data_IF_298156777160
#
_entry.id   IF_298156777160
#
_cell.length_a   1.000
_cell.length_b   1.000
_cell.length_c   1.000
_cell.angle_alpha   90.00
_cell.angle_beta   90.00
_cell.angle_gamma   90.00
#
_symmetry.space_group_name_H-M   'P 1'
#
loop_
_entity.id
_entity.type
_entity.pdbx_description
1 polymer ?
#
# COMPACT_ATOMS: atom_id res chain seq x y z
N UNK A 1 -5.86 21.86 -22.54
CA UNK A 1 -6.72 20.17 -22.52
C UNK A 1 -6.32 19.76 -23.93
N UNK A 2 -6.46 20.95 -24.74
CA UNK A 2 -6.22 20.30 -26.26
C UNK A 2 -4.86 19.91 -26.80
N UNK A 3 -4.09 20.66 -26.42
CA UNK A 3 -2.46 20.56 -26.72
C UNK A 3 -1.98 19.53 -26.03
N UNK A 4 -2.00 18.71 -24.92
CA UNK A 4 -1.51 17.42 -24.21
C UNK A 4 -2.16 16.53 -24.95
N UNK A 5 -3.71 16.62 -25.04
CA UNK A 5 -4.15 15.50 -26.09
C UNK A 5 -3.89 15.50 -27.28
N UNK A 6 -3.47 16.52 -27.86
CA UNK A 6 -3.22 16.50 -29.26
C UNK A 6 -1.36 15.76 -29.29
N UNK A 7 -0.74 16.64 -28.19
CA UNK A 7 0.56 15.90 -28.18
C UNK A 7 0.43 14.41 -27.53
N UNK A 8 -0.40 13.92 -26.72
CA UNK A 8 -0.58 12.79 -26.64
C UNK A 8 -1.00 11.65 -27.45
N UNK A 9 -1.72 12.16 -28.71
CA UNK A 9 -2.57 11.65 -29.96
C UNK A 9 -1.25 11.75 -31.02
N UNK A 10 -0.09 12.68 -31.40
CA UNK A 10 1.15 12.95 -31.79
C UNK A 10 1.86 11.54 -31.56
N UNK A 11 2.25 11.73 -30.09
CA UNK A 11 3.09 10.25 -29.63
C UNK A 11 2.67 8.71 -29.93
N UNK A 12 1.25 8.95 -29.74
CA UNK A 12 0.46 7.72 -30.55
C UNK A 12 0.77 6.98 -31.62
N UNK A 13 0.91 8.20 -32.52
CA UNK A 13 0.34 8.25 -34.37
C UNK A 13 2.01 8.05 -34.31
N UNK A 14 3.10 8.20 -33.95
CA UNK A 14 4.46 8.10 -34.33
C UNK A 14 4.93 6.71 -33.98
N UNK A 15 4.29 6.16 -33.00
CA UNK A 15 4.43 4.63 -32.16
C UNK A 15 3.93 3.84 -32.94
N UNK A 16 3.05 4.21 -33.79
CA UNK A 16 1.94 2.99 -34.63
C UNK A 16 2.99 3.09 -36.08
N UNK A 17 3.17 4.59 -36.66
CA UNK A 17 3.77 4.48 -37.75
C UNK A 17 5.55 3.84 -37.87
N UNK A 18 5.75 3.65 -36.52
CA UNK A 18 7.13 2.24 -36.21
C UNK A 18 6.63 1.06 -36.08
N UNK A 19 5.49 0.78 -36.35
CA UNK A 19 4.78 -0.41 -36.07
C UNK A 19 4.78 -0.95 -34.26
N UNK A 20 4.97 -0.16 -33.76
CA UNK A 20 4.70 -0.77 -32.29
C UNK A 20 3.18 -0.16 -31.91
N UNK A 21 2.45 -0.90 -32.18
CA UNK A 21 0.70 -0.75 -32.27
C UNK A 21 0.51 -0.52 -30.47
N UNK A 22 1.28 -2.11 -29.98
CA UNK A 22 1.03 -2.16 -28.44
C UNK A 22 1.43 -0.87 -27.34
N UNK A 23 2.48 -0.57 -27.70
CA UNK A 23 2.70 1.23 -27.01
C UNK A 23 2.15 1.81 -27.29
N UNK A 24 1.53 2.52 -29.14
CA UNK A 24 0.51 3.07 -29.28
C UNK A 24 -0.75 3.17 -28.31
N UNK A 25 -1.19 1.54 -28.01
CA UNK A 25 -2.46 1.31 -27.67
C UNK A 25 -2.60 1.67 -25.61
N UNK A 26 -0.89 2.00 -25.61
CA UNK A 26 -0.50 2.01 -24.05
C UNK A 26 -1.40 3.74 -24.09
N UNK A 27 -0.34 4.59 -24.64
CA UNK A 27 -0.49 5.76 -24.88
C UNK A 27 -2.02 6.22 -24.97
N UNK A 28 -2.84 5.69 -25.80
CA UNK A 28 -4.28 5.82 -26.44
C UNK A 28 -5.14 5.61 -25.16
N UNK A 29 -4.58 5.23 -24.35
CA UNK A 29 -5.34 4.71 -22.30
C UNK A 29 -4.62 5.07 -21.21
N UNK A 30 -3.32 6.04 -21.88
CA UNK A 30 -3.22 7.06 -20.71
C UNK A 30 -3.53 8.15 -21.01
N UNK A 31 -3.18 8.86 -19.64
CA UNK A 31 -3.47 10.41 -19.18
C UNK A 31 -1.81 10.84 -19.35
N UNK A 32 -2.79 12.28 -19.96
CA UNK A 32 -0.56 12.58 -20.25
C UNK A 32 -1.27 14.38 -19.69
N UNK A 33 0.05 14.15 -18.56
CA UNK A 33 -0.10 15.83 -17.60
C UNK A 33 1.38 16.33 -17.90
N UNK A 34 1.94 17.50 -17.58
CA UNK A 34 2.44 17.91 -17.33
C UNK A 34 2.95 18.73 -16.17
N UNK A 35 4.61 18.79 -15.31
CA UNK A 35 4.71 18.60 -13.81
C UNK A 35 5.57 20.40 -14.48
N UNK A 36 5.05 21.26 -13.52
CA UNK A 36 5.43 22.23 -13.10
C UNK A 36 5.52 23.39 -13.97
N UNK A 37 5.84 23.96 -14.01
CA UNK A 37 6.11 25.51 -14.99
C UNK A 37 7.55 24.82 -16.21
N UNK A 38 6.98 24.72 -17.44
CA UNK A 38 8.42 24.49 -18.39
C UNK A 38 9.52 25.05 -18.07
N UNK A 39 10.77 24.73 -17.88
CA UNK A 39 12.08 25.16 -17.62
C UNK A 39 12.68 25.75 -19.04
N UNK A 40 13.43 26.72 -19.06
CA UNK A 40 13.70 27.61 -19.91
C UNK A 40 15.40 27.20 -19.99
N UNK A 41 15.38 26.73 -21.55
CA UNK A 41 16.66 26.24 -21.55
C UNK A 41 17.53 26.75 -22.89
N UNK A 42 18.78 26.83 -22.75
CA UNK A 42 19.68 27.39 -23.76
C UNK A 42 20.33 26.38 -24.67
N UNK A 43 19.78 26.14 -25.57
CA UNK A 43 20.22 25.43 -26.64
C UNK A 43 20.97 26.23 -27.72
N UNK A 44 22.57 25.93 -27.84
CA UNK A 44 23.39 27.16 -28.88
C UNK A 44 23.12 28.19 -27.94
N UNK A 45 22.69 29.25 -29.14
CA UNK A 45 21.91 30.78 -29.46
C UNK A 45 20.80 30.85 -29.71
N UNK A 46 19.89 29.44 -28.90
CA UNK A 46 18.78 29.47 -28.89
C UNK A 46 18.04 29.33 -27.44
N UNK A 47 16.75 30.01 -27.42
CA UNK A 47 16.38 29.20 -26.19
C UNK A 47 14.89 28.65 -25.97
N UNK A 48 15.23 27.67 -25.44
CA UNK A 48 13.56 26.39 -25.64
C UNK A 48 13.01 26.16 -24.37
N UNK A 49 11.31 25.73 -24.30
CA UNK A 49 10.41 25.71 -23.44
C UNK A 49 10.56 24.20 -23.17
N UNK A 50 11.81 23.77 -22.30
CA UNK A 50 11.38 22.36 -22.15
C UNK A 50 10.40 21.89 -20.67
N UNK A 51 9.18 21.13 -21.53
CA UNK A 51 8.18 20.44 -20.43
C UNK A 51 8.63 19.06 -19.92
N UNK A 52 8.32 19.03 -18.39
CA UNK A 52 8.27 17.90 -17.95
C UNK A 52 7.01 17.02 -18.33
N UNK A 53 6.77 15.75 -18.71
CA UNK A 53 5.53 15.48 -18.98
C UNK A 53 5.48 13.91 -17.71
N UNK A 54 4.20 13.28 -17.45
CA UNK A 54 4.09 12.13 -16.52
C UNK A 54 2.76 11.41 -17.55
N UNK A 55 2.84 10.29 -17.75
CA UNK A 55 2.44 9.49 -18.65
C UNK A 55 1.48 8.46 -17.06
N UNK A 56 0.41 8.62 -16.97
CA UNK A 56 -0.01 8.37 -15.94
C UNK A 56 -1.17 7.08 -16.92
N UNK A 57 -1.26 5.98 -16.12
CA UNK A 57 -1.34 4.26 -16.84
C UNK A 57 -1.68 3.35 -15.86
N UNK A 58 -2.83 2.86 -16.47
CA UNK A 58 -3.58 1.49 -15.43
C UNK A 58 -2.56 0.58 -14.98
N UNK A 59 -2.48 -0.42 -13.99
CA UNK A 59 -1.62 -1.10 -13.66
C UNK A 59 -0.93 -2.47 -14.37
N UNK A 60 -1.67 -2.57 -15.10
CA UNK A 60 -1.09 -3.74 -15.96
C UNK A 60 -0.02 -2.95 -16.87
N UNK A 61 -0.62 -2.07 -17.70
CA UNK A 61 0.58 -1.07 -18.14
C UNK A 61 1.72 -0.53 -17.84
N UNK A 62 1.16 -0.08 -16.52
CA UNK A 62 2.91 0.06 -15.68
C UNK A 62 3.88 -0.75 -15.33
N UNK A 63 3.05 -2.20 -15.28
CA UNK A 63 4.13 -3.05 -14.75
C UNK A 63 5.01 -3.53 -16.20
N UNK A 64 4.30 -3.20 -17.04
CA UNK A 64 4.47 -3.91 -18.49
C UNK A 64 5.60 -2.52 -18.71
N UNK A 65 5.58 -1.66 -18.47
CA UNK A 65 6.73 -0.23 -18.91
C UNK A 65 7.68 -0.48 -18.01
N UNK A 66 7.32 -0.72 -16.65
CA UNK A 66 8.41 -0.46 -15.61
C UNK A 66 9.64 -1.44 -15.87
N UNK A 67 8.67 -2.72 -16.49
CA UNK A 67 9.40 -3.97 -16.11
C UNK A 67 10.64 -3.92 -17.60
N UNK A 68 10.00 -2.76 -18.80
CA UNK A 68 11.10 -3.19 -19.62
C UNK A 68 11.61 -1.64 -20.37
N UNK A 69 12.94 -1.63 -20.13
CA UNK A 69 13.39 -0.32 -20.38
C UNK A 69 13.64 0.14 -21.92
N UNK A 70 13.62 -0.93 -22.30
CA UNK A 70 13.45 -0.70 -24.22
C UNK A 70 11.90 0.04 -24.56
N UNK A 71 11.03 -0.64 -23.79
CA UNK A 71 9.57 0.41 -23.97
C UNK A 71 9.49 1.52 -23.85
N UNK A 72 10.07 1.30 -22.25
CA UNK A 72 10.03 2.95 -21.85
C UNK A 72 10.79 4.09 -22.88
N UNK A 73 12.08 3.52 -23.31
CA UNK A 73 12.65 4.12 -24.02
C UNK A 73 12.18 4.75 -25.36
N UNK A 74 11.72 3.43 -26.05
CA UNK A 74 10.60 4.25 -27.45
C UNK A 74 9.67 4.53 -27.08
N UNK A 75 9.07 5.18 -25.73
CA UNK A 75 7.72 6.19 -25.61
C UNK A 75 8.72 7.62 -25.29
N UNK A 76 9.87 7.25 -24.35
CA UNK A 76 10.58 8.74 -24.47
C UNK A 76 10.66 9.43 -25.71
N UNK A 77 11.34 8.38 -26.14
CA UNK A 77 11.76 8.71 -27.59
C UNK A 77 10.25 9.61 -28.88
N UNK A 78 9.37 8.96 -28.66
CA UNK A 78 7.97 9.23 -29.71
C UNK A 78 7.17 10.68 -28.77
N UNK A 79 7.48 10.74 -27.97
CA UNK A 79 7.21 11.99 -26.81
C UNK A 79 8.14 13.07 -27.35
N UNK A 80 9.52 12.75 -27.23
CA UNK A 80 10.40 13.95 -27.32
C UNK A 80 10.51 14.32 -28.66
N UNK A 81 10.48 13.58 -29.62
CA UNK A 81 9.72 13.49 -31.13
C UNK A 81 8.52 14.77 -31.30
N UNK A 82 7.62 14.26 -30.42
CA UNK A 82 6.33 15.12 -31.08
C UNK A 82 5.93 16.44 -30.20
N UNK A 83 7.00 16.65 -28.63
CA UNK A 83 7.45 17.41 -28.35
C UNK A 83 8.38 18.75 -28.54
N UNK A 84 9.03 18.14 -29.73
CA UNK A 84 10.16 18.87 -30.43
C UNK A 84 9.97 19.56 -31.65
N UNK A 85 9.93 21.17 -31.39
CA UNK A 85 9.85 22.54 -32.17
C UNK A 85 11.26 23.55 -31.88
N UNK A 86 11.13 24.27 -32.83
CA UNK A 86 12.35 25.21 -32.63
C UNK A 86 12.41 25.55 -31.59
N UNK A 87 11.12 25.69 -30.41
CA UNK A 87 11.12 26.80 -29.30
C UNK A 87 10.74 26.09 -28.25
N UNK A 88 9.93 24.39 -28.49
CA UNK A 88 9.92 23.67 -27.35
C UNK A 88 10.98 22.23 -27.51
N UNK A 89 11.07 21.56 -26.07
CA UNK A 89 11.84 20.63 -25.89
C UNK A 89 11.31 19.52 -24.70
N UNK A 90 11.35 18.06 -24.63
CA UNK A 90 11.29 17.60 -23.33
C UNK A 90 12.71 16.83 -22.95
N UNK A 91 11.60 17.76 -21.55
CA UNK A 91 13.08 17.86 -20.44
C UNK A 91 12.74 16.64 -19.43
N UNK A 92 11.82 15.94 -19.52
CA UNK A 92 11.61 14.21 -19.37
C UNK A 92 10.52 13.76 -19.43
N UNK A 93 10.59 12.09 -19.22
CA UNK A 93 9.07 11.78 -19.23
C UNK A 93 9.25 10.45 -18.34
N UNK A 94 8.06 10.81 -17.32
CA UNK A 94 8.14 9.84 -16.25
C UNK A 94 6.61 9.05 -16.41
N UNK A 95 6.28 7.83 -15.20
CA UNK A 95 5.78 6.73 -15.99
C UNK A 95 5.39 7.14 -14.21
N UNK A 96 3.38 7.13 -14.07
CA UNK A 96 2.88 7.32 -12.82
C UNK A 96 1.96 6.30 -12.91
N UNK A 97 1.71 5.51 -11.54
CA UNK A 97 0.37 4.60 -11.40
C UNK A 97 -1.22 5.31 -11.71
N UNK A 98 -2.09 5.23 -11.77
CA UNK A 98 -3.51 5.39 -12.05
C UNK A 98 -3.92 5.04 -10.77
N UNK A 99 -4.33 5.59 -9.76
CA UNK A 99 -4.66 5.05 -8.54
C UNK A 99 -6.03 4.87 -8.03
N UNK A 100 -6.78 3.59 -7.68
CA UNK A 100 -8.11 3.68 -7.91
C UNK A 100 -8.79 5.07 -6.82
N UNK A 101 -9.80 5.85 -7.01
CA UNK A 101 -10.68 6.93 -6.76
C UNK A 101 -9.80 7.91 -6.65
N UNK A 102 -8.98 8.31 -7.54
CA UNK A 102 -8.34 9.23 -7.64
C UNK A 102 -8.93 9.58 -9.54
N UNK A 103 -10.05 10.06 -9.13
CA UNK A 103 -10.80 10.27 -11.13
C UNK A 103 -10.49 11.30 -11.83
N UNK A 104 -9.53 11.91 -11.20
CA UNK A 104 -9.34 13.37 -11.97
C UNK A 104 -7.13 14.07 -11.64
N UNK A 105 -6.84 14.30 -12.37
CA UNK A 105 -5.70 14.57 -12.60
C UNK A 105 -5.87 16.25 -12.27
N UNK A 106 -4.98 16.24 -10.82
CA UNK A 106 -4.87 17.42 -10.34
C UNK A 106 -4.81 18.61 -10.01
N UNK A 107 -4.31 18.88 -11.80
CA UNK A 107 -3.83 19.67 -12.34
C UNK A 107 -5.08 21.03 -12.91
N UNK A 108 -6.14 20.47 -12.48
CA UNK A 108 -7.77 20.67 -12.80
C UNK A 108 -8.57 21.89 -12.24
N UNK A 109 -7.84 21.45 -11.01
CA UNK A 109 -8.64 22.34 -9.68
C UNK A 109 -8.36 23.83 -9.46
N UNK A 110 -7.33 24.35 -10.06
CA UNK A 110 -6.70 26.09 -10.20
C UNK A 110 -6.60 26.41 -10.87
N UNK A 111 -7.07 27.41 -11.46
CA UNK A 111 -6.93 28.30 -12.69
C UNK A 111 -6.12 29.95 -12.16
N UNK A 112 -6.54 29.75 -10.69
CA UNK A 112 -5.81 31.40 -10.65
C UNK A 112 -4.76 31.23 -9.02
N UNK A 113 -4.11 30.10 -8.97
CA UNK A 113 -3.71 30.19 -7.06
C UNK A 113 -2.60 30.23 -7.44
N UNK A 114 -1.81 31.02 -6.79
CA UNK A 114 -0.10 31.34 -6.60
C UNK A 114 0.38 30.83 -6.47
N UNK A 115 2.15 30.62 -7.23
CA UNK A 115 2.67 28.87 -7.07
C UNK A 115 3.49 28.51 -5.42
N UNK A 116 2.70 27.80 -5.13
CA UNK A 116 3.05 27.17 -3.99
C UNK A 116 2.19 26.07 -3.50
N UNK A 117 1.98 25.12 -4.55
CA UNK A 117 0.76 24.25 -3.79
C UNK A 117 1.74 22.97 -3.05
N UNK A 118 2.30 22.38 -1.97
CA UNK A 118 2.81 21.11 -1.55
C UNK A 118 2.46 20.52 -2.37
N UNK A 119 3.76 19.85 -2.57
CA UNK A 119 3.30 18.06 -3.59
C UNK A 119 2.33 17.57 -2.49
N UNK A 120 1.38 16.91 -3.87
CA UNK A 120 -0.17 16.62 -3.56
C UNK A 120 0.44 15.24 -2.77
N UNK A 121 -0.10 14.52 -2.12
CA UNK A 121 0.20 13.60 -1.14
C UNK A 121 -1.05 12.74 -1.33
N UNK A 122 -0.75 11.15 -2.37
CA UNK A 122 -1.80 10.29 -2.33
C UNK A 122 -2.23 9.89 -1.12
N UNK A 123 -3.90 9.92 -1.31
CA UNK A 123 -4.50 8.74 0.25
C UNK A 123 -3.35 7.71 0.75
N UNK A 124 -3.28 7.60 2.04
CA UNK A 124 -2.55 5.84 1.96
C UNK A 124 -3.62 4.93 1.51
N UNK A 125 -5.11 5.07 1.50
CA UNK A 125 -6.11 3.88 0.83
C UNK A 125 -5.87 3.79 -0.45
N UNK A 126 -5.82 5.17 -1.35
CA UNK A 126 -5.61 4.86 -2.91
C UNK A 126 -3.74 4.47 -2.97
N UNK A 127 -2.76 4.40 -2.29
CA UNK A 127 -1.34 3.76 -2.65
C UNK A 127 -1.89 2.64 -2.20
N UNK A 128 -2.58 1.96 -1.11
CA UNK A 128 -2.78 0.56 -1.24
C UNK A 128 -3.61 -0.04 -2.14
N UNK A 129 -4.60 0.52 -2.78
CA UNK A 129 -5.41 -0.01 -3.65
C UNK A 129 -4.70 -0.24 -5.22
N UNK A 130 -3.53 0.90 -5.19
CA UNK A 130 -2.98 1.04 -6.58
C UNK A 130 -1.30 -0.30 -6.40
N UNK A 131 -1.39 -0.45 -5.08
CA UNK A 131 0.16 -1.29 -4.83
C UNK A 131 -0.76 -2.65 -5.11
N UNK A 132 -1.58 -3.23 -4.60
CA UNK A 132 -2.92 -4.17 -4.81
C UNK A 132 -2.64 -4.23 -6.36
N UNK A 133 -2.97 -3.41 -6.88
CA UNK A 133 -3.58 -3.76 -8.48
C UNK A 133 -2.45 -3.99 -9.26
N UNK A 134 -0.75 -3.60 -8.30
CA UNK A 134 0.20 -3.89 -9.31
C UNK A 134 0.94 -5.03 -9.15
N UNK A 135 0.22 -5.66 -7.85
CA UNK A 135 0.60 -7.21 -7.66
C UNK A 135 -0.44 -8.12 -8.12
N UNK A 136 -1.64 -7.67 -8.34
CA UNK A 136 -2.15 -8.70 -9.33
C UNK A 136 -2.05 -8.57 -10.92
N UNK A 137 -1.46 -7.21 -11.09
CA UNK A 137 -0.89 -7.14 -12.61
C UNK A 137 0.20 -8.02 -12.69
N UNK A 138 0.96 -8.60 -11.71
CA UNK A 138 2.21 -9.06 -11.69
C UNK A 138 2.36 -11.09 -11.65
N UNK A 139 0.85 -10.99 -11.47
CA UNK A 139 0.40 -12.49 -10.84
C UNK A 139 1.03 -13.18 -9.26
N UNK A 140 0.74 -11.73 -8.62
CA UNK A 140 1.29 -12.14 -7.00
C UNK A 140 -0.30 -12.06 -6.37
N UNK A 141 -1.62 -12.77 -6.43
CA UNK A 141 -2.15 -12.13 -5.65
C UNK A 141 -2.10 -12.57 -4.06
N UNK A 142 -1.07 -13.71 -3.79
CA UNK A 142 -0.73 -13.54 -2.36
C UNK A 142 -0.39 -12.09 -1.36
N UNK A 143 0.73 -11.48 -2.14
CA UNK A 143 1.43 -10.32 -2.13
C UNK A 143 0.14 -9.04 -1.91
N UNK A 144 -0.92 -9.43 -3.09
CA UNK A 144 -2.20 -8.77 -3.41
C UNK A 144 -2.92 -8.36 -2.10
N UNK A 145 -2.93 -10.03 -1.26
CA UNK A 145 -4.38 -10.07 -0.16
C UNK A 145 -3.37 -9.75 0.99
N UNK A 146 -2.51 -9.76 1.00
CA UNK A 146 -1.24 -9.08 2.34
C UNK A 146 -1.57 -7.15 2.57
N UNK A 147 -1.42 -6.76 1.21
CA UNK A 147 -1.26 -5.60 1.12
C UNK A 147 -3.26 -4.68 1.54
N UNK A 148 -4.04 -5.73 0.23
CA UNK A 148 -5.42 -5.33 0.81
C UNK A 148 -5.59 -5.41 2.51
N UNK A 149 -5.17 -5.61 3.37
CA UNK A 149 -5.68 -6.41 4.52
C UNK A 149 -4.61 -5.32 5.10
N UNK A 150 -3.63 -4.65 4.92
CA UNK A 150 -3.23 -3.76 5.68
C UNK A 150 -3.40 -2.24 5.76
N UNK A 151 -2.93 -1.26 6.93
CA UNK A 151 -3.08 -0.30 6.83
C UNK A 151 -1.49 0.27 6.59
N UNK A 152 -1.89 2.29 6.02
CA UNK A 152 -0.48 2.65 5.78
C UNK A 152 -0.38 3.91 6.50
N UNK A 153 0.32 3.84 6.70
CA UNK A 153 0.79 5.71 7.62
C UNK A 153 1.63 5.73 6.60
N UNK A 154 1.88 7.65 6.34
CA UNK A 154 2.68 7.90 5.89
C UNK A 154 3.41 9.39 6.73
N UNK A 155 4.77 9.53 6.49
CA UNK A 155 5.38 10.73 6.98
C UNK A 155 6.32 11.10 6.03
N UNK A 156 6.01 12.60 6.34
CA UNK A 156 7.21 13.36 5.25
C UNK A 156 8.95 12.96 5.61
N UNK A 157 9.68 13.38 5.36
CA UNK A 157 11.53 13.81 5.62
C UNK A 157 11.44 14.78 5.38
N UNK A 158 12.16 15.36 6.06
CA UNK A 158 12.87 16.44 5.59
C UNK A 158 14.17 16.55 4.58
N UNK A 159 13.77 16.72 3.29
CA UNK A 159 14.35 16.90 2.08
C UNK A 159 15.47 17.86 1.63
N UNK A 160 16.79 17.48 1.74
CA UNK A 160 17.60 18.31 0.90
C UNK A 160 17.89 18.59 -0.57
N UNK A 161 16.55 19.92 -0.53
CA UNK A 161 16.25 19.62 -1.93
C UNK A 161 14.78 20.61 -2.35
N UNK A 162 14.57 20.33 -3.98
CA UNK A 162 13.15 20.70 -3.99
C UNK A 162 12.27 19.51 -4.40
N UNK A 163 12.34 18.01 -4.01
CA UNK A 163 11.38 16.95 -3.87
C UNK A 163 11.44 16.56 -2.57
N UNK A 164 10.15 16.38 -2.50
CA UNK A 164 9.84 15.56 -1.24
C UNK A 164 9.99 14.27 -1.05
N UNK A 165 10.71 14.01 0.11
CA UNK A 165 10.52 12.20 0.58
C UNK A 165 9.65 12.02 1.58
N UNK A 166 9.06 11.06 1.01
CA UNK A 166 7.96 9.98 1.72
C UNK A 166 8.43 9.17 2.14
N UNK A 167 8.18 8.70 3.49
CA UNK A 167 8.29 7.18 4.61
C UNK A 167 7.03 6.64 4.64
N UNK A 168 6.78 5.51 3.66
CA UNK A 168 5.82 4.83 4.18
C UNK A 168 5.96 3.51 5.48
N UNK A 169 5.02 3.86 6.22
CA UNK A 169 4.59 2.46 7.31
C UNK A 169 3.84 1.61 6.85
N UNK A 170 4.14 0.31 6.16
CA UNK A 170 2.42 -0.96 6.14
C UNK A 170 2.72 -1.61 7.27
N UNK A 171 1.35 -1.10 8.09
CA UNK A 171 0.68 -1.87 9.06
C UNK A 171 0.11 -3.28 8.82
N UNK A 172 0.21 -4.26 8.96
CA UNK A 172 -0.21 -5.53 9.04
C UNK A 172 -0.82 -6.85 9.71
N UNK A 173 -1.38 -7.29 9.76
CA UNK A 173 -1.42 -8.45 10.77
C UNK A 173 -0.63 -9.26 11.14
N UNK A 174 -0.16 -9.54 12.43
CA UNK A 174 0.68 -10.21 12.66
C UNK A 174 1.36 -11.98 12.00
N UNK A 175 0.37 -11.76 11.62
CA UNK A 175 0.41 -13.75 10.30
C UNK A 175 0.86 -13.13 9.06
N UNK A 176 0.47 -12.02 8.77
CA UNK A 176 1.05 -11.05 7.13
C UNK A 176 2.22 -10.86 7.83
N UNK A 177 2.66 -10.12 8.90
CA UNK A 177 4.14 -9.96 9.03
C UNK A 177 5.26 -11.35 8.74
N UNK A 178 4.30 -11.79 9.77
CA UNK A 178 5.31 -13.10 10.29
C UNK A 178 5.31 -14.35 8.66
N UNK A 179 4.80 -14.33 7.95
CA UNK A 179 4.75 -14.80 6.61
C UNK A 179 5.96 -13.70 5.44
N UNK A 180 5.82 -12.51 5.87
CA UNK A 180 6.89 -12.10 5.04
C UNK A 180 7.82 -12.19 5.77
N UNK A 181 8.19 -12.36 7.05
CA UNK A 181 9.50 -12.50 8.17
C UNK A 181 10.29 -13.76 7.03
N UNK A 182 9.64 -14.64 6.63
CA UNK A 182 9.77 -15.73 6.42
C UNK A 182 10.69 -16.20 4.93
N UNK A 183 10.02 -15.21 4.03
CA UNK A 183 10.07 -14.86 3.00
C UNK A 183 9.97 -13.36 2.38
N UNK A 184 11.62 -13.19 2.58
CA UNK A 184 12.50 -12.05 1.87
C UNK A 184 12.04 -11.69 0.57
N UNK A 185 11.72 -12.41 -0.42
CA UNK A 185 11.35 -12.31 -1.93
C UNK A 185 9.83 -11.57 -1.92
N UNK A 186 9.18 -12.05 -1.34
CA UNK A 186 7.69 -11.51 -1.00
C UNK A 186 7.72 -10.49 0.25
N UNK A 187 8.84 -9.94 1.01
CA UNK A 187 8.67 -8.79 1.85
C UNK A 187 8.73 -7.78 0.36
N UNK A 188 9.59 -7.79 -0.50
CA UNK A 188 10.73 -6.69 -1.31
C UNK A 188 9.79 -7.05 -2.27
N UNK A 189 9.14 -7.90 -3.11
CA UNK A 189 7.70 -7.72 -3.73
C UNK A 189 6.69 -6.42 -3.38
N UNK A 190 6.32 -6.56 -2.42
CA UNK A 190 5.50 -5.50 -1.45
C UNK A 190 5.84 -4.53 -1.18
N UNK A 191 7.17 -4.24 -0.51
CA UNK A 191 7.94 -2.94 -0.66
C UNK A 191 7.67 -2.40 -2.07
N UNK A 192 8.11 -2.88 -3.03
CA UNK A 192 8.21 -2.17 -4.27
C UNK A 192 7.22 -1.85 -4.97
N UNK A 193 6.13 -2.62 -4.69
CA UNK A 193 4.50 -2.29 -5.01
C UNK A 193 3.84 -1.27 -4.72
N UNK A 194 4.21 -1.06 -2.89
CA UNK A 194 3.90 0.17 -2.31
C UNK A 194 4.70 1.65 -2.77
N UNK A 195 6.21 1.26 -2.72
CA UNK A 195 6.77 2.59 -3.56
C UNK A 195 6.84 3.28 -4.94
N UNK A 196 6.03 1.93 -5.96
CA UNK A 196 5.71 2.34 -7.19
C UNK A 196 4.89 2.79 -7.63
N UNK A 197 3.44 2.23 -6.35
CA UNK A 197 2.03 3.07 -6.35
C UNK A 197 2.04 4.71 -5.80
N UNK A 198 3.02 4.94 -4.62
CA UNK A 198 3.31 5.93 -4.19
C UNK A 198 4.07 7.04 -4.73
N UNK A 199 5.01 6.78 -5.43
CA UNK A 199 5.69 7.55 -5.71
C UNK A 199 5.31 8.48 -7.43
N UNK A 200 5.70 9.73 -7.01
CA UNK A 200 5.22 10.77 -7.85
C UNK A 200 6.30 11.44 -8.26
N UNK A 201 5.64 12.57 -9.52
CA UNK A 201 6.88 13.33 -10.04
C UNK A 201 7.36 14.30 -8.85
N UNK A 202 6.47 15.13 -8.10
CA UNK A 202 6.55 15.69 -7.06
C UNK A 202 7.45 15.43 -5.48
N UNK A 203 7.13 14.27 -5.88
CA UNK A 203 7.75 13.45 -4.59
C UNK A 203 7.65 11.72 -4.62
N UNK A 204 9.08 11.11 -3.81
CA UNK A 204 9.43 10.68 -3.96
C UNK A 204 9.83 9.22 -2.85
N UNK A 205 9.77 8.15 -3.17
CA UNK A 205 9.57 7.29 -2.23
C UNK A 205 10.56 6.81 -1.37
N UNK A 206 10.96 7.46 -0.51
CA UNK A 206 12.51 7.01 0.72
C UNK A 206 12.63 5.80 0.94
N UNK A 207 11.43 5.59 1.48
CA UNK A 207 11.37 4.12 2.57
C UNK A 207 9.91 3.60 2.42
N UNK A 208 9.82 2.08 2.54
CA UNK A 208 8.94 1.52 2.78
C UNK A 208 9.13 0.39 4.44
N UNK A 209 8.52 0.42 5.20
CA UNK A 209 8.92 -0.45 6.42
C UNK A 209 7.27 -0.89 6.89
N UNK A 210 7.91 -2.33 6.91
CA UNK A 210 6.91 -3.36 7.20
C UNK A 210 6.65 -3.66 8.74
N UNK A 211 5.65 -3.18 9.28
CA UNK A 211 5.38 -3.21 10.89
C UNK A 211 3.89 -3.81 11.41
N UNK A 212 4.06 -4.83 12.42
CA UNK A 212 3.07 -5.58 13.06
C UNK A 212 1.97 -4.51 13.50
N UNK A 213 0.60 -4.36 13.10
CA UNK A 213 -0.40 -3.65 13.52
C UNK A 213 -0.54 -3.32 14.79
N UNK A 214 -0.53 -2.54 15.63
CA UNK A 214 -0.77 -2.80 17.40
C UNK A 214 -1.97 -2.93 17.66
N UNK A 215 -3.07 -2.71 16.89
CA UNK A 215 -4.39 -2.84 17.04
C UNK A 215 -5.06 -3.91 15.97
N UNK A 216 -6.10 -4.64 16.10
CA UNK A 216 -7.27 -5.34 14.83
C UNK A 216 -7.20 -4.81 14.16
N UNK A 217 -6.42 -4.73 12.69
CA UNK A 217 -6.35 -3.83 11.19
C UNK A 217 -8.65 -3.99 11.21
N UNK A 218 -9.22 -5.08 11.24
CA UNK A 218 -10.53 -5.57 11.18
C UNK A 218 -11.27 -5.43 12.45
N UNK A 219 -11.03 -4.12 13.27
CA UNK A 219 -11.88 -4.29 14.33
C UNK A 219 -13.71 -3.83 13.85
N UNK A 220 -14.48 -4.49 13.29
CA UNK A 220 -15.62 -4.40 13.17
C UNK A 220 -16.05 -4.60 14.90
N UNK A 221 -17.24 -4.52 15.21
CA UNK A 221 -17.74 -5.01 16.96
C UNK A 221 -17.53 -6.25 17.30
N UNK A 222 -16.49 -7.04 16.56
CA UNK A 222 -15.64 -8.11 17.08
C UNK A 222 -15.31 -8.30 18.61
N UNK A 223 -15.85 -9.50 19.26
CA UNK A 223 -15.83 -9.58 20.92
C UNK A 223 -14.43 -9.73 20.55
N UNK A 224 -13.14 -9.63 19.60
CA UNK A 224 -12.25 -9.84 20.10
C UNK A 224 -11.77 -8.21 20.38
N UNK A 225 -12.27 -7.38 19.38
CA UNK A 225 -11.60 -5.86 19.88
C UNK A 225 -12.16 -5.40 20.89
N UNK A 226 -13.49 -6.07 21.48
CA UNK A 226 -13.88 -5.57 22.57
C UNK A 226 -13.11 -5.69 23.99
N UNK A 227 -12.81 -7.15 23.89
CA UNK A 227 -11.85 -7.65 24.92
C UNK A 227 -10.33 -7.09 24.58
N UNK A 228 -9.85 -6.65 23.79
CA UNK A 228 -8.99 -6.01 23.19
C UNK A 228 -8.47 -4.98 23.78
N UNK A 229 -9.59 -3.89 23.44
CA UNK A 229 -10.12 -2.27 24.03
C UNK A 229 -10.05 -2.61 25.32
N UNK A 230 -10.74 -3.05 26.26
CA UNK A 230 -10.84 -3.43 27.61
C UNK A 230 -9.22 -3.73 28.27
N UNK A 231 -8.76 -4.45 27.98
CA UNK A 231 -7.19 -4.87 28.43
C UNK A 231 -6.21 -3.80 28.31
N UNK A 232 -6.08 -3.62 26.87
CA UNK A 232 -5.53 -2.01 26.93
C UNK A 232 -5.43 -0.65 27.64
N UNK A 233 -7.04 -0.48 27.72
CA UNK A 233 -7.75 0.58 28.65
C UNK A 233 -7.07 -0.10 29.93
N UNK A 234 -6.73 -1.12 30.40
CA UNK A 234 -5.92 -1.42 31.67
C UNK A 234 -4.59 -1.61 31.99
N UNK A 235 -3.77 -1.37 31.03
CA UNK A 235 -2.38 -0.38 30.04
C UNK A 235 -1.95 -2.37 30.04
N UNK A 236 -2.60 -3.26 29.32
CA UNK A 236 -2.20 -4.33 28.78
C UNK A 236 -1.93 -4.11 27.50
N UNK A 237 -0.44 -4.87 27.35
CA UNK A 237 -0.29 -5.37 25.62
C UNK A 237 -0.99 -6.82 24.94
N UNK A 238 -1.75 -6.17 24.26
CA UNK A 238 -2.71 -7.39 23.57
C UNK A 238 -2.26 -7.84 22.28
N UNK A 239 -1.25 -9.18 21.96
CA UNK A 239 -0.68 -9.63 20.43
C UNK A 239 -2.13 -10.68 20.04
N UNK A 240 -2.66 -10.65 18.62
CA UNK A 240 -3.06 -11.66 18.42
C UNK A 240 -2.42 -12.26 17.46
N UNK A 241 -2.61 -14.23 18.24
CA UNK A 241 -1.28 -14.90 17.95
C UNK A 241 -1.68 -15.86 16.74
N UNK A 242 -3.43 -16.85 16.89
CA UNK A 242 -3.63 -17.41 15.88
C UNK A 242 -5.68 -17.05 15.59
N UNK A 243 -5.88 -16.47 14.43
CA UNK A 243 -6.92 -16.58 13.89
C UNK A 243 -7.76 -17.33 13.47
N UNK A 244 -8.00 -18.73 14.16
CA UNK A 244 -9.05 -19.56 13.25
C UNK A 244 -10.54 -19.45 12.92
N UNK A 245 -11.10 -20.23 12.32
CA UNK A 245 -12.71 -19.51 11.99
C UNK A 245 -13.46 -19.80 13.48
N UNK A 246 -13.34 -20.43 14.14
CA UNK A 246 -13.75 -21.24 15.37
C UNK A 246 -13.20 -20.66 16.54
N UNK A 247 -11.69 -20.37 16.30
CA UNK A 247 -11.07 -19.77 17.50
C UNK A 247 -10.07 -18.72 17.39
N UNK A 248 -10.04 -17.48 18.29
CA UNK A 248 -9.16 -16.52 18.47
C UNK A 248 -8.35 -16.86 19.92
N UNK A 249 -7.10 -17.08 19.06
CA UNK A 249 -5.82 -16.65 20.85
C UNK A 249 -5.25 -15.78 20.47
N UNK A 250 -5.09 -15.26 21.51
CA UNK A 250 -4.50 -14.00 22.15
C UNK A 250 -3.29 -13.88 23.06
N UNK A 251 -2.15 -13.14 22.87
CA UNK A 251 -1.59 -13.08 24.18
C UNK A 251 -1.43 -11.92 24.58
N UNK A 252 -1.80 -11.58 26.07
CA UNK A 252 -1.85 -10.97 26.83
C UNK A 252 -0.55 -10.38 27.65
N UNK A 253 0.17 -8.75 27.71
CA UNK A 253 0.86 -8.82 28.14
C UNK A 253 0.74 -7.50 29.69
N UNK A 254 0.74 -8.15 30.80
CA UNK A 254 0.70 -7.07 31.93
C UNK A 254 1.31 -7.31 33.21
N UNK A 255 1.88 -5.88 33.68
CA UNK A 255 2.67 -6.38 34.66
C UNK A 255 3.91 -7.39 34.85
N UNK A 256 4.58 -7.39 33.59
CA UNK A 256 5.80 -8.33 32.83
C UNK A 256 5.31 -9.90 32.92
N UNK A 257 4.03 -10.16 33.11
CA UNK A 257 3.89 -11.46 32.96
C UNK A 257 3.00 -12.07 32.32
N UNK A 258 3.01 -12.64 31.15
CA UNK A 258 2.59 -13.21 29.64
C UNK A 258 1.37 -14.30 30.00
N UNK A 259 0.07 -13.83 29.49
CA UNK A 259 -0.80 -14.86 29.59
C UNK A 259 -1.91 -14.87 28.15
N UNK A 260 -1.91 -15.96 28.17
CA UNK A 260 -2.84 -16.90 26.82
C UNK A 260 -4.31 -16.82 27.07
N UNK A 261 -5.10 -16.38 25.88
CA UNK A 261 -6.50 -16.04 26.20
C UNK A 261 -6.76 -16.89 25.27
N UNK A 262 -8.08 -17.35 25.22
CA UNK A 262 -7.98 -18.19 24.32
C UNK A 262 -10.04 -18.00 24.27
N UNK A 263 -10.43 -17.52 22.51
CA UNK A 263 -12.23 -17.01 22.47
C UNK A 263 -12.49 -17.94 21.31
N UNK A 264 -13.32 -18.56 22.23
CA UNK A 264 -14.06 -19.42 21.52
C UNK A 264 -15.76 -19.03 20.56
N UNK A 265 -15.52 -19.31 19.26
CA UNK A 265 -16.65 -19.13 18.62
C UNK A 265 -18.35 -19.45 19.12
N UNK A 266 -19.23 -19.10 18.79
CA UNK A 266 -20.27 -19.60 19.08
C UNK A 266 -20.83 -20.68 18.29
N UNK A 267 -20.37 -22.11 18.48
CA UNK A 267 -20.63 -23.09 17.87
C UNK A 267 -22.22 -23.66 17.98
N UNK A 268 -22.84 -23.74 16.95
CA UNK A 268 -23.92 -24.60 16.83
C UNK A 268 -23.22 -26.02 16.74
N UNK A 269 -24.32 -26.79 18.11
CA UNK A 269 -24.26 -28.05 18.70
C UNK A 269 -23.26 -28.98 17.45
N UNK A 270 -22.34 -29.54 18.39
CA UNK A 270 -21.62 -30.74 17.92
C UNK A 270 -21.79 -31.84 17.22
N UNK A 271 -21.31 -32.28 16.04
CA UNK A 271 -20.72 -34.05 16.72
C UNK A 271 -19.59 -34.19 16.98
N UNK A 272 -19.23 -35.18 17.10
CA UNK A 272 -18.44 -36.62 17.78
C UNK A 272 -16.90 -36.54 17.34
N UNK A 273 -15.67 -36.55 17.96
CA UNK A 273 -14.52 -36.94 17.23
C UNK A 273 -14.62 -38.05 16.44
N UNK A 274 -13.07 -38.09 15.59
CA UNK A 274 -11.87 -39.05 15.66
C UNK A 274 -10.70 -38.88 15.86
N UNK A 275 -9.96 -39.55 16.35
CA UNK A 275 -8.12 -39.60 16.73
C UNK A 275 -7.94 -39.05 15.34
N UNK A 276 -6.59 -38.98 15.05
CA UNK A 276 -5.45 -39.08 14.27
C UNK A 276 -4.46 -37.84 14.12
N UNK A 277 -3.30 -38.18 14.17
CA UNK A 277 -2.20 -36.82 14.70
C UNK A 277 -1.78 -36.21 13.30
N UNK A 278 -1.35 -35.00 13.47
CA UNK A 278 0.23 -34.74 12.90
C UNK A 278 1.17 -33.40 13.54
N UNK A 279 2.47 -33.87 13.82
CA UNK A 279 3.66 -33.80 14.43
C UNK A 279 3.59 -32.56 13.49
N UNK A 280 4.12 -31.20 13.43
CA UNK A 280 4.33 -30.53 13.15
C UNK A 280 5.20 -29.19 13.87
N UNK A 281 6.24 -29.73 14.10
CA UNK A 281 7.15 -29.24 15.12
C UNK A 281 7.59 -27.95 14.71
N UNK A 282 7.26 -26.32 14.99
CA UNK A 282 8.34 -25.00 15.24
C UNK A 282 7.61 -24.74 15.97
N UNK A 283 8.45 -24.08 17.32
CA UNK A 283 8.22 -23.15 17.84
C UNK A 283 6.59 -24.06 19.27
N UNK A 284 7.30 -25.18 19.47
CA UNK A 284 7.10 -25.59 20.86
C UNK A 284 8.23 -25.00 21.83
N UNK A 285 8.02 -23.28 21.78
CA UNK A 285 8.83 -22.47 23.62
C UNK A 285 7.05 -23.27 24.53
N UNK A 286 7.61 -23.46 25.59
CA UNK A 286 7.14 -23.98 26.79
C UNK A 286 5.96 -23.58 27.08
N UNK A 287 4.89 -23.65 26.43
CA UNK A 287 3.42 -22.82 26.17
C UNK A 287 2.47 -23.40 27.26
N UNK A 288 3.11 -25.10 27.90
CA UNK A 288 2.84 -25.40 29.19
C UNK A 288 2.90 -24.82 30.53
N UNK A 289 3.85 -23.70 30.58
CA UNK A 289 3.87 -22.98 31.58
C UNK A 289 2.80 -21.70 31.95
N UNK A 290 2.68 -21.21 30.49
CA UNK A 290 1.65 -20.13 30.25
C UNK A 290 0.23 -20.22 30.78
N UNK A 291 -0.14 -19.51 31.70
CA UNK A 291 -1.26 -19.70 32.35
C UNK A 291 -2.59 -19.28 31.28
N UNK A 292 -3.50 -20.15 30.86
CA UNK A 292 -4.28 -20.52 29.65
C UNK A 292 -5.79 -19.95 30.00
N UNK A 293 -6.34 -19.08 29.96
CA UNK A 293 -8.05 -18.78 29.74
C UNK A 293 -8.59 -19.29 28.83
N UNK A 294 -9.84 -19.77 28.95
CA UNK A 294 -10.58 -20.25 27.78
C UNK A 294 -11.74 -18.87 28.17
N UNK A 295 -12.31 -18.34 26.92
CA UNK A 295 -13.28 -17.51 27.02
C UNK A 295 -14.59 -17.73 25.83
N UNK A 296 -15.75 -17.79 26.54
CA UNK A 296 -16.66 -18.16 25.10
C UNK A 296 -17.22 -17.03 24.97
N UNK A 297 -17.72 -16.71 23.38
CA UNK A 297 -18.12 -15.39 22.58
C UNK A 297 -18.66 -14.65 23.62
N UNK A 298 -20.33 -15.40 24.25
CA UNK A 298 -21.13 -15.16 25.00
C UNK A 298 -20.54 -14.30 26.34
N UNK A 299 -19.41 -14.49 26.51
CA UNK A 299 -18.80 -14.17 28.16
C UNK A 299 -18.52 -12.64 27.73
N UNK A 300 -18.32 -12.19 26.12
CA UNK A 300 -17.85 -10.88 25.85
C UNK A 300 -18.31 -9.97 25.17
N UNK A 301 -19.93 -10.87 24.82
CA UNK A 301 -20.98 -10.00 23.64
C UNK A 301 -21.28 -8.69 24.30
N UNK A 302 -21.08 -8.21 25.42
CA UNK A 302 -21.40 -6.93 25.43
C UNK A 302 -20.16 -5.91 26.60
N UNK A 303 -20.11 -5.02 25.99
CA UNK A 303 -18.52 -4.06 26.89
C UNK A 303 -18.48 -3.79 27.99
N UNK A 304 -19.55 -4.12 29.37
CA UNK A 304 -19.48 -4.23 30.33
C UNK A 304 -18.88 -5.25 30.84
N UNK A 305 -19.26 -7.01 30.57
CA UNK A 305 -18.97 -7.85 30.48
C UNK A 305 -17.24 -8.04 29.81
N UNK A 306 -16.96 -7.54 28.98
CA UNK A 306 -15.36 -7.53 28.34
C UNK A 306 -14.95 -6.94 28.87
N UNK A 307 -14.85 -5.58 29.91
CA UNK A 307 -14.26 -4.67 31.11
C UNK A 307 -14.21 -5.51 32.18
N UNK A 308 -15.29 -6.26 32.34
CA UNK A 308 -15.25 -7.30 33.94
C UNK A 308 -14.21 -8.66 33.55
N UNK A 309 -14.32 -9.08 32.43
CA UNK A 309 -13.64 -10.01 32.38
C UNK A 309 -12.06 -9.52 32.19
N UNK A 310 -11.90 -8.36 31.28
CA UNK A 310 -10.11 -7.90 31.20
C UNK A 310 -10.04 -7.55 32.92
N UNK A 311 -11.16 -7.00 33.63
CA UNK A 311 -10.23 -6.55 35.16
C UNK A 311 -9.28 -8.32 35.92
N UNK A 312 -10.32 -9.45 36.06
CA UNK A 312 -10.45 -10.47 35.94
C UNK A 312 -9.43 -10.89 35.40
N UNK A 313 -8.78 -10.69 34.29
CA UNK A 313 -7.36 -11.44 33.19
C UNK A 313 -6.32 -10.81 33.92
N UNK A 314 -6.59 -9.76 34.68
CA UNK A 314 -5.42 -8.82 34.87
C UNK A 314 -5.06 -8.89 36.27
N UNK A 315 -5.83 -9.22 37.26
CA UNK A 315 -5.86 -9.45 38.30
C UNK A 315 -6.32 -8.52 39.70
N UNK A 316 -7.40 -7.34 38.94
CA UNK A 316 -7.68 -6.21 39.44
C UNK A 316 -9.12 -6.65 40.15
N UNK A 317 -9.34 -6.47 41.59
CA UNK A 317 -10.69 -6.33 42.45
C UNK A 317 -10.57 -4.61 42.42
#
# INVERSE_FOLDING_TARGET
MEALSALRGAAGALLAAEGAHRLAGFVERAELEMVGAAERWTLGAREVSAARLVLVVDAPTYAALSGDAALLGALREAFARAVRTPETELAGLDLALRLPGVQKGWHRAYRDAVPRAAPERPEPEAVLGGAAALLDATNDPAAAAVVRRAQLEAAELPAVGSAILLRYVLRMDPADRAALDRDAALAERVRRAVREAGARPAASVAGVELATALRPLQAADDVEARLTRALVALGAVVVPVTREAARVELAVIADGQLRRVEILARMPQAPRSPRGADTSGSLRWQLASVPTMTLTHGQLEGASEASAVAALLLGGT
#
